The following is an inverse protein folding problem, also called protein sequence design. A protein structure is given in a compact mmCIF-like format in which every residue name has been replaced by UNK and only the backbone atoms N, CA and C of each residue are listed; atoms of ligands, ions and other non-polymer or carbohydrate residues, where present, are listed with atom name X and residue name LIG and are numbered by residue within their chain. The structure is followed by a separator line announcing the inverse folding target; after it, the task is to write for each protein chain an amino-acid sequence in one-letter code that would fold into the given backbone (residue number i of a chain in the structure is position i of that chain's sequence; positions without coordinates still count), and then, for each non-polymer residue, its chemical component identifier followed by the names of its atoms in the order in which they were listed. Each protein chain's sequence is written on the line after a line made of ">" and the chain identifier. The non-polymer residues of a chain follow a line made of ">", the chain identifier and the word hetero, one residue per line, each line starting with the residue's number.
data_IF_617200723441
#
_entry.id   IF_617200723441
#
_cell.length_a   1.000
_cell.length_b   1.000
_cell.length_c   1.000
_cell.angle_alpha   90.00
_cell.angle_beta   90.00
_cell.angle_gamma   90.00
#
_symmetry.space_group_name_H-M   'P 1'
#
loop_
_entity.id
_entity.type
_entity.pdbx_description
1 polymer ?
#
# COMPACT_ATOMS: atom_id res chain seq x y z
N UNK A 1 -34.38 -24.49 -18.11
CA UNK A 1 -33.74 -25.06 -17.21
C UNK A 1 -33.08 -23.89 -16.83
N UNK A 2 -32.67 -23.41 -15.16
CA UNK A 2 -32.15 -22.67 -14.68
C UNK A 2 -30.82 -22.83 -14.82
N UNK A 3 -29.98 -22.34 -15.13
CA UNK A 3 -28.57 -22.01 -15.50
C UNK A 3 -27.53 -21.81 -14.48
N UNK A 4 -27.53 -22.31 -12.62
CA UNK A 4 -26.90 -22.18 -11.62
C UNK A 4 -25.40 -22.09 -12.26
N UNK A 5 -24.87 -20.47 -11.68
CA UNK A 5 -23.49 -20.15 -12.25
C UNK A 5 -22.79 -20.81 -10.78
N UNK A 6 -22.00 -20.71 -10.91
CA UNK A 6 -20.54 -21.38 -9.91
C UNK A 6 -20.22 -19.96 -8.76
N UNK A 7 -19.80 -20.40 -7.60
CA UNK A 7 -19.43 -19.38 -6.41
C UNK A 7 -18.66 -18.73 -7.22
N UNK A 8 -17.74 -19.14 -7.93
CA UNK A 8 -16.41 -18.66 -8.63
C UNK A 8 -16.71 -16.91 -9.57
N UNK A 9 -18.07 -17.58 -10.55
CA UNK A 9 -18.97 -16.63 -11.23
C UNK A 9 -19.76 -15.67 -10.22
N UNK A 10 -20.58 -16.17 -9.25
CA UNK A 10 -20.67 -15.02 -8.50
C UNK A 10 -20.18 -14.14 -7.43
N UNK A 11 -18.53 -14.88 -7.05
CA UNK A 11 -18.17 -13.38 -6.00
C UNK A 11 -16.92 -12.57 -7.27
N UNK A 12 -17.61 -11.58 -7.06
CA UNK A 12 -16.87 -10.64 -7.75
C UNK A 12 -16.77 -9.27 -6.36
N UNK A 13 -15.63 -9.03 -6.36
CA UNK A 13 -14.75 -7.85 -5.55
C UNK A 13 -15.09 -6.75 -5.81
N UNK A 14 -15.97 -6.20 -4.86
CA UNK A 14 -16.28 -4.39 -4.74
C UNK A 14 -14.59 -3.56 -4.88
N UNK A 15 -14.96 -3.36 -5.94
CA UNK A 15 -14.07 -2.25 -6.10
C UNK A 15 -14.20 -1.18 -6.68
N UNK A 16 -15.82 -0.71 -6.12
CA UNK A 16 -16.72 0.71 -6.39
C UNK A 16 -16.10 1.28 -5.55
N UNK A 17 -15.13 0.99 -4.18
CA UNK A 17 -15.10 2.55 -3.54
C UNK A 17 -13.78 1.86 -3.18
N UNK A 18 -12.93 3.09 -3.43
CA UNK A 18 -11.32 2.61 -2.85
C UNK A 18 -11.31 2.95 -1.37
N UNK A 19 -10.62 2.59 -0.41
CA UNK A 19 -10.58 2.62 0.92
C UNK A 19 -10.07 4.20 1.39
N UNK A 20 -10.89 4.52 2.58
CA UNK A 20 -10.18 5.92 2.67
C UNK A 20 -9.36 5.68 3.77
N UNK A 21 -9.26 7.35 4.43
CA UNK A 21 -8.15 7.31 5.57
C UNK A 21 -8.78 6.31 7.58
N UNK A 22 -10.01 6.34 7.12
CA UNK A 22 -10.68 5.93 8.12
C UNK A 22 -10.92 4.39 8.18
N UNK A 23 -11.29 3.79 6.63
CA UNK A 23 -11.03 2.30 6.97
C UNK A 23 -9.82 1.68 6.86
N UNK A 24 -8.37 2.05 6.40
CA UNK A 24 -7.13 1.59 6.58
C UNK A 24 -7.03 2.00 8.17
N UNK A 25 -7.35 3.53 8.59
CA UNK A 25 -7.10 3.11 9.95
C UNK A 25 -7.90 2.19 11.34
N UNK A 26 -9.22 2.05 10.56
CA UNK A 26 -9.73 1.19 11.31
C UNK A 26 -9.31 -0.44 11.42
N UNK A 27 -9.31 -0.75 10.30
CA UNK A 27 -8.43 -1.84 9.59
C UNK A 27 -7.09 -2.28 10.64
N UNK A 28 -6.29 -1.23 10.74
CA UNK A 28 -5.03 -1.15 12.06
C UNK A 28 -5.17 -1.19 13.10
N UNK A 29 -6.39 -0.36 13.37
CA UNK A 29 -6.42 -0.19 14.97
C UNK A 29 -7.54 -1.04 15.44
N UNK A 30 -8.43 -1.48 14.98
CA UNK A 30 -9.41 -2.81 15.50
C UNK A 30 -8.56 -4.25 15.30
N UNK A 31 -7.42 -4.71 14.85
CA UNK A 31 -6.70 -5.64 14.67
C UNK A 31 -5.76 -6.16 15.63
N UNK A 32 -5.89 -5.40 16.91
CA UNK A 32 -5.28 -6.28 17.80
C UNK A 32 -3.30 -6.39 17.75
N UNK A 33 -3.02 -5.48 17.62
CA UNK A 33 -1.62 -5.97 18.71
C UNK A 33 -0.35 -6.91 18.49
N UNK A 34 -0.45 -7.33 17.11
CA UNK A 34 0.68 -8.21 16.92
C UNK A 34 1.82 -7.49 15.64
N UNK A 35 1.76 -6.66 15.97
CA UNK A 35 3.12 -5.65 15.30
C UNK A 35 3.77 -4.89 16.34
N UNK A 36 4.42 -5.91 16.95
CA UNK A 36 5.42 -5.63 18.38
C UNK A 36 5.96 -3.77 18.12
N UNK A 37 5.39 -2.73 18.81
CA UNK A 37 6.27 -1.30 18.61
C UNK A 37 5.38 -0.66 16.91
N UNK A 38 4.53 -1.10 16.64
CA UNK A 38 4.34 -0.85 15.75
C UNK A 38 3.66 0.88 15.52
N UNK A 39 3.86 2.24 14.67
CA UNK A 39 3.56 3.51 15.15
C UNK A 39 3.52 3.94 13.80
N UNK A 40 1.91 4.03 13.45
CA UNK A 40 1.58 4.71 11.98
C UNK A 40 1.19 6.09 11.89
N UNK A 41 1.49 6.49 11.05
CA UNK A 41 1.18 7.62 10.43
C UNK A 41 0.50 7.66 9.20
N UNK A 42 -0.52 8.35 8.82
CA UNK A 42 -1.28 8.63 7.57
C UNK A 42 -1.21 10.15 6.87
N UNK A 43 -0.84 10.26 5.94
CA UNK A 43 -0.56 11.54 5.12
C UNK A 43 -0.99 10.99 3.74
N UNK A 44 -1.89 12.51 3.31
CA UNK A 44 -2.45 12.81 2.42
C UNK A 44 -1.17 13.32 1.35
N UNK A 45 -0.85 13.46 0.25
CA UNK A 45 0.01 13.64 -0.33
C UNK A 45 0.31 15.16 -0.83
N UNK A 46 -1.46 15.62 -1.27
CA UNK A 46 -1.79 16.93 -1.87
C UNK A 46 -1.82 17.65 -0.75
N UNK A 47 -2.12 17.09 0.34
CA UNK A 47 -1.89 18.25 1.71
C UNK A 47 -0.88 18.57 2.24
N UNK A 48 0.36 18.23 1.58
CA UNK A 48 1.84 18.44 2.36
C UNK A 48 2.34 19.82 1.59
N UNK A 49 1.94 20.93 2.34
CA UNK A 49 2.50 22.00 1.59
C UNK A 49 4.28 22.16 1.90
N UNK A 50 4.72 22.66 0.86
CA UNK A 50 6.89 23.04 1.52
C UNK A 50 7.32 21.78 1.47
N UNK A 51 8.16 21.53 1.69
CA UNK A 51 9.77 20.43 1.35
C UNK A 51 9.13 19.04 1.98
N UNK A 52 9.53 17.69 1.65
CA UNK A 52 9.41 16.51 1.86
C UNK A 52 10.40 16.59 2.81
N UNK A 53 10.75 15.98 4.46
CA UNK A 53 10.76 15.65 5.30
C UNK A 53 11.09 14.13 5.12
N UNK A 54 12.02 13.76 6.14
CA UNK A 54 11.47 12.27 6.57
C UNK A 54 10.75 12.60 7.50
N UNK A 55 10.71 13.52 9.09
CA UNK A 55 9.91 13.42 10.08
C UNK A 55 8.57 13.80 9.38
N UNK A 56 7.96 14.85 8.51
CA UNK A 56 6.86 15.11 8.22
C UNK A 56 5.88 13.10 7.77
N UNK A 57 6.58 12.70 6.90
CA UNK A 57 6.26 10.92 7.00
C UNK A 57 6.21 10.05 8.16
N UNK A 58 7.52 9.89 9.03
CA UNK A 58 7.66 8.94 9.84
C UNK A 58 8.84 9.88 11.01
N UNK A 59 7.42 10.85 11.92
CA UNK A 59 7.86 11.39 12.92
C UNK A 59 8.89 10.47 13.69
N UNK A 60 9.53 11.15 14.59
CA UNK A 60 10.50 10.50 15.49
C UNK A 60 9.32 9.24 16.49
N UNK A 61 10.14 8.09 16.59
CA UNK A 61 9.13 7.28 17.27
C UNK A 61 7.88 6.17 16.66
N UNK A 62 7.88 6.92 15.10
CA UNK A 62 7.21 5.92 13.27
C UNK A 62 7.91 5.12 13.08
N UNK A 63 6.90 3.88 13.12
CA UNK A 63 7.83 3.23 11.91
C UNK A 63 6.79 2.85 10.64
N UNK A 64 6.24 2.96 9.68
CA UNK A 64 5.10 3.48 9.03
C UNK A 64 4.13 4.61 8.89
N UNK A 65 4.28 4.88 7.97
CA UNK A 65 3.16 5.80 6.90
C UNK A 65 2.66 5.59 5.61
N UNK A 66 1.46 5.62 6.04
CA UNK A 66 0.46 5.67 4.57
C UNK A 66 0.37 5.96 4.33
N UNK A 67 1.02 6.24 2.90
CA UNK A 67 0.44 7.61 2.31
C UNK A 67 0.09 7.72 0.80
N UNK A 68 -1.13 8.49 0.89
CA UNK A 68 -2.19 9.21 -0.19
C UNK A 68 -2.20 9.16 -1.71
N UNK A 69 -1.67 8.90 -2.06
CA UNK A 69 -1.07 9.54 -4.11
C UNK A 69 -2.47 10.27 -4.41
N UNK A 70 -2.41 11.44 -4.88
CA UNK A 70 -3.26 11.53 -6.39
C UNK A 70 -2.64 11.56 -7.18
N UNK A 71 -2.98 10.45 -7.79
CA UNK A 71 -2.67 10.29 -9.36
C UNK A 71 -3.43 10.71 -10.55
N UNK A 72 -3.01 11.11 -11.54
CA UNK A 72 -3.53 11.44 -12.91
C UNK A 72 -3.38 10.74 -13.89
N UNK A 73 -4.60 9.72 -13.85
CA UNK A 73 -4.59 8.53 -14.48
C UNK A 73 -5.86 8.53 -15.44
N UNK A 74 -5.82 8.72 -16.97
CA UNK A 74 -6.77 7.99 -17.37
C UNK A 74 -7.73 9.56 -17.60
N UNK A 75 -7.41 10.66 -17.35
CA UNK A 75 -8.35 11.78 -17.58
C UNK A 75 -9.32 12.19 -16.27
N UNK A 76 -8.72 11.31 -15.21
CA UNK A 76 -9.64 11.73 -14.13
C UNK A 76 -8.43 11.34 -12.42
N UNK A 77 -8.26 11.77 -11.79
CA UNK A 77 -7.59 11.97 -10.36
C UNK A 77 -8.31 10.89 -9.85
N UNK A 78 -7.33 9.90 -9.59
CA UNK A 78 -7.41 8.79 -9.01
C UNK A 78 -6.58 8.59 -8.14
N UNK A 79 -7.33 7.69 -6.90
CA UNK A 79 -6.48 7.74 -5.25
C UNK A 79 -5.77 6.80 -5.23
N UNK A 80 -4.57 6.36 -4.71
CA UNK A 80 -3.32 5.24 -4.89
C UNK A 80 -3.21 5.10 -3.65
N UNK A 81 -2.98 4.12 -3.02
CA UNK A 81 -2.02 4.20 -1.47
C UNK A 81 -1.21 3.29 -1.88
N UNK A 82 0.03 4.02 -0.67
CA UNK A 82 1.49 3.28 -0.77
C UNK A 82 1.68 3.44 0.86
N UNK A 83 3.16 2.72 1.33
CA UNK A 83 3.78 3.35 2.09
C UNK A 83 4.97 3.45 2.65
N UNK A 84 5.45 4.20 3.60
CA UNK A 84 6.62 4.64 3.44
C UNK A 84 7.23 4.06 5.01
N UNK A 85 8.13 2.87 5.04
CA UNK A 85 8.19 2.29 5.84
C UNK A 85 9.87 2.53 7.37
N UNK A 86 10.41 2.26 8.19
CA UNK A 86 11.71 2.46 8.58
C UNK A 86 11.82 1.31 9.95
N UNK A 87 12.61 0.21 9.52
CA UNK A 87 13.21 -0.40 10.76
C UNK A 87 14.53 -0.42 10.57
N UNK A 88 15.15 -1.58 12.04
CA UNK A 88 16.51 -2.04 11.31
C UNK A 88 17.27 -2.23 10.21
N UNK A 89 16.88 -2.28 9.21
CA UNK A 89 17.68 -2.49 8.67
C UNK A 89 17.14 -1.38 7.28
N UNK A 90 17.05 -0.49 7.43
CA UNK A 90 16.53 0.93 6.13
C UNK A 90 15.23 1.66 6.67
N UNK A 91 14.99 2.11 5.39
CA UNK A 91 13.90 3.17 4.93
C UNK A 91 13.38 2.30 3.29
N UNK A 92 11.79 1.96 3.76
CA UNK A 92 11.08 1.13 1.97
C UNK A 92 10.34 2.27 1.89
N UNK A 93 10.54 2.28 0.72
CA UNK A 93 9.01 2.75 -0.21
C UNK A 93 8.43 1.44 -0.91
N UNK A 94 7.01 1.22 -0.21
CA UNK A 94 5.87 0.21 -1.16
C UNK A 94 4.89 1.15 -1.68
N UNK A 95 4.96 -0.07 -3.13
CA UNK A 95 3.38 0.32 -3.39
C UNK A 95 3.32 -0.65 -4.82
N UNK A 96 1.79 -1.31 -4.36
CA UNK A 96 1.10 -2.56 -4.87
C UNK A 96 1.76 -3.11 -6.82
N UNK A 97 1.76 -1.72 -7.36
CA UNK A 97 1.51 -1.61 -8.46
C UNK A 97 3.35 -1.37 -9.24
N UNK A 98 3.95 -0.96 -8.27
CA UNK A 98 5.65 -0.76 -8.60
C UNK A 98 6.02 0.25 -9.79
N UNK A 99 5.03 1.21 -9.34
CA UNK A 99 5.37 2.69 -10.35
C UNK A 99 6.97 2.81 -9.91
N UNK A 100 7.70 2.87 -11.06
CA UNK A 100 8.86 3.49 -11.25
C UNK A 100 9.16 4.77 -10.97
N UNK A 101 10.07 5.25 -10.70
CA UNK A 101 10.77 7.15 -10.38
C UNK A 101 10.33 7.62 -11.17
N UNK A 102 10.24 7.15 -12.42
CA UNK A 102 9.97 8.16 -13.68
C UNK A 102 8.59 8.00 -14.10
N UNK A 103 7.68 7.24 -13.63
CA UNK A 103 5.69 6.89 -13.78
C UNK A 103 5.73 7.54 -12.51
N UNK A 104 6.01 7.62 -11.54
CA UNK A 104 5.52 8.18 -10.07
C UNK A 104 5.63 10.06 -10.27
N UNK A 105 6.52 10.63 -11.07
CA UNK A 105 7.36 11.53 -11.37
C UNK A 105 5.67 12.37 -12.08
N UNK A 106 5.57 12.02 -13.34
CA UNK A 106 4.86 11.90 -14.04
C UNK A 106 3.35 11.29 -13.60
N UNK A 107 2.70 10.99 -12.81
CA UNK A 107 1.43 10.93 -12.36
C UNK A 107 0.88 11.60 -11.28
N UNK A 108 2.32 11.98 -10.63
CA UNK A 108 1.95 13.16 -9.30
C UNK A 108 2.37 14.51 -9.55
N UNK A 109 2.05 14.60 -11.06
CA UNK A 109 2.63 15.86 -11.33
C UNK A 109 3.31 16.81 -10.25
N UNK A 110 3.93 16.62 -9.65
CA UNK A 110 4.72 17.53 -8.37
C UNK A 110 6.43 17.63 -8.98
N UNK A 111 6.88 17.85 -10.22
CA UNK A 111 7.88 18.21 -10.81
C UNK A 111 8.98 16.99 -10.61
N UNK A 112 8.50 15.88 -9.73
CA UNK A 112 9.69 14.97 -8.98
C UNK A 112 9.65 14.63 -7.71
N UNK A 113 9.43 15.69 -6.53
CA UNK A 113 9.58 16.69 -5.70
C UNK A 113 9.77 15.20 -4.55
N UNK A 114 8.66 14.06 -5.19
CA UNK A 114 8.37 13.22 -3.72
C UNK A 114 9.06 12.10 -4.50
N UNK A 115 9.83 11.80 -5.39
CA UNK A 115 10.52 11.26 -5.53
C UNK A 115 12.09 11.41 -5.68
N UNK A 116 12.89 12.73 -5.58
CA UNK A 116 13.55 12.98 -5.00
C UNK A 116 14.05 13.16 -3.71
N UNK A 117 12.38 13.22 -2.92
CA UNK A 117 12.61 12.86 -1.45
C UNK A 117 12.87 11.42 -0.84
N UNK A 118 12.45 10.39 -1.71
CA UNK A 118 12.64 9.22 -1.73
C UNK A 118 14.46 8.47 -1.68
N UNK A 119 14.19 9.40 -3.02
CA UNK A 119 15.65 9.46 -3.21
C UNK A 119 16.52 9.38 -1.54
N UNK A 120 16.19 11.00 -1.50
CA UNK A 120 17.30 12.24 -0.38
C UNK A 120 17.25 11.01 0.91
N UNK A 121 16.28 10.13 1.38
CA UNK A 121 16.04 9.16 3.04
C UNK A 121 16.51 8.10 2.27
N UNK A 122 17.17 7.33 0.79
CA UNK A 122 17.57 6.33 1.01
C UNK A 122 16.29 5.49 0.88
N UNK A 123 14.92 5.42 0.75
CA UNK A 123 14.19 4.45 0.61
C UNK A 123 14.47 3.62 -0.55
N UNK A 124 14.32 1.71 0.03
CA UNK A 124 14.88 0.77 -0.86
C UNK A 124 13.03 0.80 -1.42
N UNK A 125 12.88 1.13 -2.58
CA UNK A 125 11.64 0.84 -3.40
C UNK A 125 11.26 -0.56 -3.97
N UNK A 126 10.61 -1.30 -3.99
CA UNK A 126 9.46 -2.66 -4.62
C UNK A 126 10.30 -2.88 -5.68
N UNK A 127 10.27 -3.97 -5.87
CA UNK A 127 10.96 -4.51 -7.09
C UNK A 127 10.02 -5.12 -8.43
N UNK A 128 8.83 -5.23 -7.94
CA UNK A 128 7.90 -6.51 -8.51
C UNK A 128 6.71 -6.04 -7.80
N UNK A 129 5.70 -5.96 -9.57
CA UNK A 129 4.79 -5.49 -8.94
C UNK A 129 3.46 -6.71 -8.58
N UNK A 130 2.54 -6.78 -7.30
CA UNK A 130 1.79 -7.67 -6.58
C UNK A 130 0.50 -7.60 -7.10
N UNK A 131 0.11 -6.22 -7.32
CA UNK A 131 -1.43 -6.10 -7.37
C UNK A 131 -1.69 -6.17 -9.11
N UNK A 132 -2.79 -7.11 -9.46
CA UNK A 132 -2.80 -7.27 -11.14
C UNK A 132 -2.78 -5.97 -12.11
N UNK A 133 -3.96 -4.85 -11.21
CA UNK A 133 -4.42 -3.64 -12.31
C UNK A 133 -4.57 -2.74 -11.25
N UNK A 134 -4.44 -0.93 -12.25
CA UNK A 134 -4.27 -0.09 -11.12
C UNK A 134 -6.20 0.24 -11.14
N UNK A 135 -6.43 -0.08 -12.03
CA UNK A 135 -8.07 -0.49 -11.85
C UNK A 135 -9.03 -0.91 -10.81
N UNK A 136 -8.20 -1.91 -10.07
CA UNK A 136 -8.20 -2.17 -8.46
C UNK A 136 -8.07 -1.33 -7.21
N UNK A 137 -8.95 -0.41 -7.26
CA UNK A 137 -9.19 0.82 -5.92
C UNK A 137 -8.97 0.74 -4.98
N UNK A 138 -9.59 -0.33 -4.47
CA UNK A 138 -9.89 -0.72 -2.95
C UNK A 138 -8.45 -1.54 -3.06
N UNK A 139 -8.02 -2.95 -3.58
CA UNK A 139 -7.10 -3.43 -3.18
C UNK A 139 -5.66 -2.82 -2.93
N UNK A 140 -4.88 -1.75 -3.29
CA UNK A 140 -4.17 -0.91 -3.28
C UNK A 140 -4.06 -0.56 -1.92
N UNK A 141 -4.99 -0.33 -1.36
CA UNK A 141 -5.11 0.17 0.53
C UNK A 141 -4.94 -1.30 1.34
N UNK A 142 -5.16 -2.59 0.73
CA UNK A 142 -5.47 -4.18 1.31
C UNK A 142 -4.06 -4.03 1.66
N UNK A 143 -3.18 -4.11 0.04
CA UNK A 143 -1.64 -4.25 0.25
C UNK A 143 -1.01 -3.54 1.14
N UNK A 144 -1.57 -2.23 1.26
CA UNK A 144 -0.55 -1.29 1.93
C UNK A 144 -1.37 -2.08 3.75
N UNK A 145 -1.76 -1.98 3.99
CA UNK A 145 -2.67 -2.50 4.93
C UNK A 145 -1.53 -4.29 5.57
N UNK A 146 -1.52 -4.91 4.69
CA UNK A 146 -0.82 -6.28 5.35
C UNK A 146 0.68 -5.71 5.19
N UNK A 147 0.98 -4.71 4.43
CA UNK A 147 2.45 -4.61 4.04
C UNK A 147 3.57 -4.19 5.79
N UNK A 148 2.23 -3.03 6.20
CA UNK A 148 2.28 -2.56 7.06
C UNK A 148 2.44 -2.94 8.53
N UNK A 149 1.50 -4.06 8.52
CA UNK A 149 1.87 -5.40 9.64
C UNK A 149 2.97 -6.16 9.63
N UNK A 150 3.30 -6.14 7.81
CA UNK A 150 4.98 -6.87 8.07
C UNK A 150 6.37 -6.21 7.98
N UNK A 151 5.35 -4.15 8.94
CA UNK A 151 6.86 -3.66 8.75
C UNK A 151 8.36 -3.74 9.09
N UNK A 152 8.44 -5.01 9.71
CA UNK A 152 9.94 -5.13 10.22
C UNK A 152 10.47 -6.10 9.09
N UNK A 153 9.98 -6.44 7.76
CA UNK A 153 10.58 -6.95 7.01
C UNK A 153 11.06 -5.65 5.83
N UNK A 154 11.95 -6.32 4.87
CA UNK A 154 12.28 -5.53 3.67
C UNK A 154 11.62 -6.06 2.89
N UNK A 155 11.73 -5.06 1.63
CA UNK A 155 10.27 -5.46 0.24
C UNK A 155 10.85 -6.55 0.12
N UNK A 156 12.30 -7.18 -0.19
CA UNK A 156 12.22 -8.51 -0.63
C UNK A 156 11.61 -9.19 0.32
N UNK A 157 12.33 -9.33 1.81
CA UNK A 157 11.78 -10.35 2.82
C UNK A 157 9.89 -10.27 2.56
N UNK A 158 9.41 -9.25 1.94
CA UNK A 158 7.84 -9.32 2.55
C UNK A 158 7.04 -9.68 0.87
N UNK A 159 7.59 -9.75 -0.31
CA UNK A 159 7.72 -10.23 -1.46
C UNK A 159 7.42 -11.41 -1.41
N UNK A 160 8.44 -12.05 -0.93
CA UNK A 160 8.80 -13.82 -0.49
C UNK A 160 7.72 -14.14 0.18
N UNK A 161 7.33 -13.72 1.39
CA UNK A 161 6.53 -13.92 2.33
C UNK A 161 4.91 -14.22 1.82
N UNK A 162 5.28 -12.97 1.02
CA UNK A 162 3.59 -13.25 -0.06
C UNK A 162 3.18 -13.82 -1.00
N UNK A 163 4.52 -14.18 -1.44
CA UNK A 163 4.31 -14.52 -2.75
C UNK A 163 4.48 -16.31 -2.46
N UNK A 164 4.96 -16.58 -0.80
CA UNK A 164 4.70 -17.77 -0.80
C UNK A 164 3.34 -18.88 -0.59
N UNK A 165 2.33 -18.13 -0.79
CA UNK A 165 0.94 -18.42 -0.34
C UNK A 165 0.53 -18.77 -1.73
N UNK A 166 0.73 -18.13 -2.44
CA UNK A 166 0.40 -18.04 -4.18
C UNK A 166 0.35 -19.14 -4.89
N UNK A 167 0.88 -19.95 -4.82
CA UNK A 167 0.59 -21.33 -5.47
C UNK A 167 -0.91 -21.92 -5.22
N UNK A 168 -1.71 -21.14 -4.29
CA UNK A 168 -3.19 -21.26 -3.78
C UNK A 168 -4.37 -20.52 -4.22
N UNK A 169 -3.45 -19.27 -3.94
CA UNK A 169 -4.37 -17.73 -3.53
C UNK A 169 -3.28 -16.62 -4.59
N UNK A 170 -4.16 -15.68 -5.47
CA UNK A 170 -3.43 -14.52 -6.06
C UNK A 170 -3.21 -13.51 -4.82
N UNK A 171 -1.82 -13.16 -5.09
CA UNK A 171 -1.53 -11.86 -3.97
C UNK A 171 -2.99 -10.67 -3.66
N UNK A 172 -3.76 -10.47 -4.81
CA UNK A 172 -4.64 -9.76 -4.27
C UNK A 172 -6.13 -10.45 -3.59
N UNK A 173 -6.15 -11.75 -3.92
CA UNK A 173 -7.57 -12.71 -3.04
C UNK A 173 -6.32 -13.04 -1.41
N UNK A 174 -5.34 -13.17 -1.54
CA UNK A 174 -4.67 -12.92 -0.41
C UNK A 174 -4.20 -12.01 0.65
N UNK A 175 -4.29 -10.82 0.42
CA UNK A 175 -4.29 -9.34 1.04
C UNK A 175 -6.08 -9.44 1.48
N UNK A 176 -6.50 -9.25 0.31
CA UNK A 176 -8.15 -9.33 0.97
C UNK A 176 -8.49 -10.41 2.12
N UNK A 177 -8.02 -11.64 2.09
CA UNK A 177 -8.58 -12.83 3.08
C UNK A 177 -7.93 -12.34 4.25
N UNK A 178 -6.43 -12.21 3.92
CA UNK A 178 -5.59 -11.45 5.51
C UNK A 178 -6.59 -10.05 6.21
N UNK A 179 -7.02 -9.07 5.37
CA UNK A 179 -7.75 -8.01 5.96
C UNK A 179 -9.09 -8.80 5.61
N UNK A 180 -9.66 -9.80 5.47
CA UNK A 180 -10.69 -10.40 6.45
C UNK A 180 -10.49 -11.08 7.64
N UNK A 181 -10.22 -12.11 7.65
CA UNK A 181 -9.43 -13.34 8.56
C UNK A 181 -9.01 -12.77 9.71
N UNK A 182 -9.01 -11.60 10.48
CA UNK A 182 -7.83 -11.45 11.30
C UNK A 182 -6.64 -12.03 11.73
N UNK A 183 -6.62 -12.70 11.03
CA UNK A 183 -4.78 -13.32 10.48
C UNK A 183 -3.85 -11.77 10.38
N UNK A 184 -3.77 -11.09 11.09
CA UNK A 184 -2.56 -10.35 11.42
C UNK A 184 -2.75 -9.58 12.80
#
# INVERSE_FOLDING_TARGET
>A
MVRFRTLKQELRWDESQALDFRDIRRILDQRGGKSDGLKAGYVDLESVKGEYTLDRFLPRGHNVCCVLLSTRLGGGVQRHWTALLRNSKGVFFFDSLDLKPVMLSKILEDGGKFVRFLKKVGANMVNKKLQESHKMVRTCGLHVVVRVFCWQMSNAQYIQYLLSATNCVSPDKLVALMTIIGHL
#
